data_IF_346336029298
#
_entry.id   IF_346336029298
#
_cell.length_a   1.000
_cell.length_b   1.000
_cell.length_c   1.000
_cell.angle_alpha   90.00
_cell.angle_beta   90.00
_cell.angle_gamma   90.00
#
_symmetry.space_group_name_H-M   'P 1'
#
loop_
_entity.id
_entity.type
_entity.pdbx_description
1 polymer ?
#
# COMPACT_ATOMS: atom_id res chain seq x y z
N UNK A 1 3.60 -20.02 -10.00
CA UNK A 1 4.77 -19.23 -9.85
C UNK A 1 5.35 -19.50 -9.63
N UNK A 2 6.83 -20.01 -9.00
CA UNK A 2 8.30 -20.49 -8.59
C UNK A 2 8.25 -18.79 -7.30
N UNK A 3 8.17 -19.58 -6.08
CA UNK A 3 8.49 -18.62 -4.95
C UNK A 3 9.37 -17.69 -5.03
N UNK A 4 10.65 -17.92 -5.92
CA UNK A 4 11.60 -17.11 -5.60
C UNK A 4 11.29 -15.64 -6.80
N UNK A 5 10.50 -15.99 -7.72
CA UNK A 5 9.54 -14.89 -8.72
C UNK A 5 8.93 -14.36 -7.84
N UNK A 6 8.21 -14.98 -6.97
CA UNK A 6 7.08 -14.26 -6.13
C UNK A 6 7.54 -13.19 -4.89
N UNK A 7 8.85 -14.06 -4.73
CA UNK A 7 9.88 -12.88 -3.62
C UNK A 7 10.02 -12.11 -4.16
N UNK A 8 11.08 -12.20 -5.36
CA UNK A 8 11.54 -10.82 -6.16
C UNK A 8 10.62 -9.64 -6.51
N UNK A 9 9.53 -10.13 -6.82
CA UNK A 9 8.13 -9.04 -7.61
C UNK A 9 8.15 -8.16 -6.09
N UNK A 10 7.40 -8.77 -5.20
CA UNK A 10 7.33 -8.28 -3.51
C UNK A 10 8.53 -7.61 -2.90
N UNK A 11 9.65 -7.47 -3.26
CA UNK A 11 10.75 -6.93 -2.92
C UNK A 11 11.04 -5.65 -4.33
N UNK A 12 10.30 -6.24 -5.92
CA UNK A 12 10.49 -4.58 -6.43
C UNK A 12 9.27 -3.82 -6.18
N UNK A 13 8.02 -4.53 -5.89
CA UNK A 13 7.00 -3.80 -5.61
C UNK A 13 7.36 -2.69 -4.06
N UNK A 14 8.03 -3.47 -3.11
CA UNK A 14 8.63 -2.49 -1.93
C UNK A 14 9.49 -1.87 -2.23
N UNK A 15 10.57 -1.88 -2.99
CA UNK A 15 11.05 -0.53 -3.44
C UNK A 15 10.79 0.48 -4.06
N UNK A 16 9.35 -0.06 -4.91
CA UNK A 16 8.97 0.89 -5.86
C UNK A 16 8.29 1.99 -5.25
N UNK A 17 7.34 0.80 -4.49
CA UNK A 17 6.54 1.74 -3.36
C UNK A 17 7.50 2.60 -2.26
N UNK A 18 8.49 2.46 -2.12
CA UNK A 18 9.28 3.08 -1.00
C UNK A 18 9.98 4.72 -2.40
N UNK A 19 10.19 4.54 -3.22
CA UNK A 19 10.52 5.52 -4.19
C UNK A 19 9.52 7.12 -4.30
N UNK A 20 7.95 5.80 -4.85
CA UNK A 20 7.32 6.71 -4.85
C UNK A 20 6.75 7.84 -3.72
N UNK A 21 6.42 6.59 -2.48
CA UNK A 21 5.84 7.29 -1.14
C UNK A 21 7.32 8.60 -0.63
N UNK A 22 8.17 8.22 -1.22
CA UNK A 22 9.46 9.05 -0.70
C UNK A 22 9.24 10.68 -1.94
N UNK A 23 9.08 10.37 -3.31
CA UNK A 23 8.37 11.59 -3.90
C UNK A 23 7.07 12.51 -3.57
N UNK A 24 5.95 11.39 -3.66
CA UNK A 24 5.25 12.02 -2.71
C UNK A 24 5.67 12.91 -1.97
N UNK A 25 6.22 12.36 -0.54
CA UNK A 25 6.36 13.12 0.42
C UNK A 25 7.56 14.68 0.37
N UNK A 26 7.90 14.35 -1.10
CA UNK A 26 8.72 15.63 -1.09
C UNK A 26 7.39 16.65 -1.84
N UNK A 27 6.91 16.14 -2.76
CA UNK A 27 5.70 16.86 -3.79
C UNK A 27 4.85 17.81 -2.34
N UNK A 28 4.67 16.57 -1.41
CA UNK A 28 3.78 17.53 -0.19
C UNK A 28 4.39 18.36 0.39
N UNK A 29 6.01 18.52 0.73
CA UNK A 29 6.60 18.92 2.09
C UNK A 29 7.46 20.57 0.97
N UNK A 30 7.32 20.06 -0.34
CA UNK A 30 7.67 21.22 -1.32
C UNK A 30 6.29 22.09 -1.49
N UNK A 31 5.47 21.77 -1.55
CA UNK A 31 4.29 22.14 -0.93
C UNK A 31 3.95 23.63 -0.19
N UNK A 32 4.31 25.11 -0.40
CA UNK A 32 4.77 26.39 0.08
C UNK A 32 3.07 26.73 0.17
N UNK A 33 2.15 26.19 0.21
CA UNK A 33 0.85 26.28 0.17
C UNK A 33 0.38 27.10 1.13
N UNK A 34 -0.37 28.15 1.77
CA UNK A 34 -0.54 28.25 2.94
C UNK A 34 -2.05 27.59 3.23
N UNK A 35 -2.48 27.17 2.28
CA UNK A 35 -4.22 26.32 2.20
C UNK A 35 -4.05 25.07 2.37
N UNK A 36 -4.55 24.77 3.37
CA UNK A 36 -4.81 23.15 3.88
C UNK A 36 -3.35 22.55 4.95
N UNK A 37 -2.76 23.41 5.27
CA UNK A 37 -1.57 22.54 6.26
C UNK A 37 -2.00 21.36 6.88
N UNK A 38 -3.07 21.44 7.37
CA UNK A 38 -3.55 20.06 8.01
C UNK A 38 -3.80 19.15 7.04
N UNK A 39 -4.14 19.16 6.09
CA UNK A 39 -4.39 18.23 5.22
C UNK A 39 -2.57 17.60 4.65
N UNK A 40 -1.50 18.13 4.50
CA UNK A 40 -0.51 18.67 4.18
C UNK A 40 0.42 17.74 5.15
N UNK A 41 0.09 17.99 6.69
CA UNK A 41 0.62 17.60 7.43
C UNK A 41 -0.08 16.14 7.53
N UNK A 42 -1.30 15.42 7.67
CA UNK A 42 -1.83 14.04 7.39
C UNK A 42 -1.56 13.65 6.36
N UNK A 43 -1.29 13.97 5.08
CA UNK A 43 -0.24 12.94 4.07
C UNK A 43 0.65 12.74 4.17
N UNK A 44 2.07 13.90 4.99
CA UNK A 44 2.81 13.56 5.26
C UNK A 44 2.93 12.48 6.21
N UNK A 45 2.17 12.32 6.90
CA UNK A 45 2.52 11.03 8.07
C UNK A 45 1.65 10.23 7.33
N UNK A 46 0.65 9.87 6.64
CA UNK A 46 0.26 8.90 6.04
C UNK A 46 1.43 8.26 4.83
N UNK A 47 2.34 9.41 4.00
CA UNK A 47 3.25 8.97 3.32
C UNK A 47 4.20 8.30 4.12
N UNK A 48 5.16 9.06 4.83
CA UNK A 48 5.88 8.19 5.90
C UNK A 48 5.81 7.23 6.54
N UNK A 49 4.36 7.04 6.83
CA UNK A 49 3.95 5.13 7.20
C UNK A 49 4.01 4.09 6.03
N UNK A 50 3.33 4.93 4.89
CA UNK A 50 3.78 3.97 3.34
C UNK A 50 4.80 3.40 3.59
N UNK A 51 6.38 4.50 3.72
CA UNK A 51 7.34 4.33 3.69
C UNK A 51 7.89 2.82 4.47
N UNK A 52 7.57 3.64 5.92
CA UNK A 52 8.38 2.58 7.11
C UNK A 52 7.37 0.97 6.43
N UNK A 53 6.25 1.31 6.69
CA UNK A 53 5.08 -0.01 6.21
C UNK A 53 6.13 -0.88 4.79
N UNK A 54 6.63 -0.07 3.65
CA UNK A 54 6.70 -0.89 2.64
C UNK A 54 7.97 -1.16 2.83
N UNK A 55 9.12 -0.37 3.72
CA UNK A 55 10.81 -1.12 4.44
C UNK A 55 10.40 -2.36 4.89
N UNK A 56 9.08 -2.65 5.81
CA UNK A 56 9.12 -3.47 6.61
C UNK A 56 8.73 -5.32 5.71
N UNK A 57 7.01 -4.74 5.02
CA UNK A 57 6.14 -5.54 4.25
C UNK A 57 7.09 -6.79 3.76
N UNK A 58 8.48 -7.05 3.28
CA UNK A 58 9.18 -7.97 2.68
C UNK A 58 10.10 -8.64 3.60
N UNK A 59 10.14 -8.06 5.15
CA UNK A 59 10.95 -8.70 6.30
C UNK A 59 10.32 -9.68 7.00
N UNK A 60 9.22 -8.91 7.16
CA UNK A 60 8.03 -10.07 8.28
C UNK A 60 6.56 -10.58 7.40
N UNK A 61 6.52 -11.83 8.30
CA UNK A 61 5.78 -12.63 7.36
C UNK A 61 4.28 -11.52 7.34
N UNK A 62 3.74 -11.87 6.30
CA UNK A 62 2.76 -10.95 5.25
C UNK A 62 1.51 -10.77 5.93
N UNK A 63 1.11 -12.35 6.89
CA UNK A 63 -0.21 -12.04 8.06
C UNK A 63 0.06 -11.30 9.21
N UNK A 64 0.97 -10.76 9.39
CA UNK A 64 0.98 -9.68 10.16
C UNK A 64 1.42 -8.13 10.25
N UNK A 65 1.53 -7.95 8.85
CA UNK A 65 1.85 -6.85 8.50
C UNK A 65 0.35 -6.07 7.74
N UNK A 66 -0.40 -6.62 7.60
CA UNK A 66 -1.75 -5.78 6.67
C UNK A 66 -2.48 -5.58 7.32
N UNK A 67 -2.33 -5.41 8.89
CA UNK A 67 -3.79 -4.75 9.77
C UNK A 67 -3.04 -3.35 10.03
N UNK A 68 -1.43 -3.06 10.26
CA UNK A 68 -0.92 -1.83 10.62
C UNK A 68 -1.39 -0.56 9.72
N UNK A 69 -1.47 -1.00 8.20
CA UNK A 69 -1.86 -0.21 7.01
C UNK A 69 -3.54 0.81 7.18
N UNK A 70 -4.22 -0.55 7.88
CA UNK A 70 -5.04 -0.07 7.88
C UNK A 70 -6.01 1.14 8.21
N UNK A 71 -5.40 1.15 9.79
CA UNK A 71 -5.69 2.12 10.57
C UNK A 71 -5.27 3.47 10.14
N UNK A 72 -4.28 3.49 8.97
CA UNK A 72 -4.15 4.80 8.15
C UNK A 72 -5.51 5.36 7.55
N UNK A 73 -5.72 4.51 6.64
CA UNK A 73 -7.48 4.75 6.03
C UNK A 73 -7.92 5.43 6.59
N UNK A 74 -7.89 4.75 8.14
CA UNK A 74 -8.71 5.40 9.41
C UNK A 74 -8.59 7.10 9.94
N UNK A 75 -7.42 6.75 10.03
CA UNK A 75 -7.02 8.84 9.34
C UNK A 75 -7.69 9.52 8.77
N UNK A 76 -8.10 9.21 7.61
CA UNK A 76 -8.37 9.70 6.77
C UNK A 76 -9.55 10.40 6.46
N UNK A 77 -10.76 9.03 7.77
CA UNK A 77 -11.82 9.80 7.79
C UNK A 77 -12.28 10.23 9.13
N UNK A 78 -11.48 10.52 10.07
CA UNK A 78 -11.25 11.58 11.14
C UNK A 78 -10.57 12.93 10.76
N UNK A 79 -10.39 12.77 10.11
CA UNK A 79 -10.43 14.21 8.87
C UNK A 79 -11.71 14.97 9.46
N UNK A 80 -12.87 14.29 9.25
CA UNK A 80 -14.01 14.48 9.56
C UNK A 80 -14.42 16.21 10.41
N UNK A 81 -13.37 16.44 11.65
CA UNK A 81 -13.20 17.71 11.80
C UNK A 81 -12.29 18.25 11.43
N UNK A 82 -12.44 18.84 10.03
CA UNK A 82 -11.96 20.00 9.06
C UNK A 82 -10.90 20.72 10.29
N UNK A 83 -9.33 21.60 10.33
CA UNK A 83 -8.47 22.68 10.15
C UNK A 83 -8.72 22.40 11.94
N UNK A 84 -8.96 21.86 12.99
CA UNK A 84 -8.45 22.03 14.62
C UNK A 84 -7.70 20.77 15.25
N UNK A 85 -7.98 19.51 14.46
CA UNK A 85 -7.92 18.19 14.92
C UNK A 85 -6.26 18.02 14.36
N UNK A 86 -5.81 18.41 13.28
CA UNK A 86 -4.22 18.46 13.19
C UNK A 86 -3.66 19.68 13.58
N UNK A 87 -3.87 20.31 14.16
CA UNK A 87 -3.58 21.63 14.75
C UNK A 87 -3.28 20.84 16.25
N UNK A 88 -4.38 20.57 16.60
CA UNK A 88 -4.53 19.68 17.83
C UNK A 88 -3.60 18.16 18.00
N UNK A 89 -2.41 17.99 18.80
CA UNK A 89 -1.69 17.45 18.66
C UNK A 89 -2.13 15.96 19.75
N UNK A 90 -3.25 16.11 20.27
CA UNK A 90 -4.11 15.15 20.94
C UNK A 90 -4.67 14.58 20.23
N UNK A 91 -5.45 14.70 19.06
CA UNK A 91 -6.05 14.17 18.04
C UNK A 91 -5.23 12.91 16.87
N UNK A 92 -4.10 13.48 16.31
CA UNK A 92 -2.77 12.86 16.02
C UNK A 92 -2.13 11.54 17.05
N UNK A 93 -2.12 12.05 18.06
CA UNK A 93 -2.16 10.90 19.39
C UNK A 93 -2.76 10.02 19.28
N UNK A 94 -4.44 10.70 19.42
CA UNK A 94 -5.40 9.04 19.71
C UNK A 94 -5.59 8.53 18.32
N UNK A 95 -5.28 8.76 16.72
CA UNK A 95 -5.09 8.30 15.53
C UNK A 95 -4.11 7.07 16.12
N UNK A 96 -2.68 7.92 16.66
CA UNK A 96 -1.56 7.03 16.58
C UNK A 96 -2.29 5.99 17.75
N UNK A 97 -2.62 6.36 19.07
CA UNK A 97 -2.87 4.98 19.57
C UNK A 97 -3.74 3.89 18.93
N UNK A 98 -4.65 4.27 18.03
CA UNK A 98 -5.73 3.41 17.47
C UNK A 98 -5.46 2.75 16.18
N UNK A 99 -4.09 3.12 16.07
CA UNK A 99 -3.11 1.75 15.17
C UNK A 99 -2.12 0.79 15.99
N UNK A 100 -2.00 1.24 17.35
CA UNK A 100 -1.42 0.47 18.33
C UNK A 100 -2.69 -0.53 18.97
N UNK A 101 -3.61 -0.30 18.68
CA UNK A 101 -4.59 -1.05 19.47
C UNK A 101 -5.61 -2.26 18.14
N UNK A 102 -5.55 -1.78 16.88
CA UNK A 102 -5.82 -2.77 15.62
C UNK A 102 -5.13 -3.47 15.21
N UNK A 103 -3.77 -2.71 14.76
CA UNK A 103 -2.90 -4.06 14.35
C UNK A 103 -2.54 -4.72 14.98
N UNK A 104 -1.91 -4.50 16.64
CA UNK A 104 -1.60 -6.17 17.27
C UNK A 104 -2.99 -7.27 17.92
N UNK A 105 -4.00 -6.13 17.69
CA UNK A 105 -5.64 -7.30 17.84
C UNK A 105 -5.68 -8.62 16.65
N UNK A 106 -5.31 -7.68 15.28
CA UNK A 106 -4.91 -8.16 14.18
C UNK A 106 -3.65 -9.24 14.08
N UNK A 107 -3.07 -9.13 14.77
CA UNK A 107 -2.03 -9.43 14.69
C UNK A 107 -2.45 -10.99 15.87
N UNK A 108 -2.59 -10.92 16.84
CA UNK A 108 -2.98 -11.79 18.01
C UNK A 108 -3.87 -12.88 17.14
N UNK A 109 -5.03 -12.45 16.88
CA UNK A 109 -6.05 -13.39 15.73
C UNK A 109 -5.43 -13.74 14.88
N UNK A 110 -4.78 -13.84 13.98
CA UNK A 110 -3.63 -14.50 13.58
C UNK A 110 -2.72 -15.33 13.73
N UNK A 111 -2.08 -14.91 15.47
CA UNK A 111 -1.25 -15.08 15.77
C UNK A 111 -1.86 -16.98 16.43
N UNK A 112 -2.92 -16.97 17.09
CA UNK A 112 -3.72 -17.61 18.00
C UNK A 112 -4.40 -18.06 16.67
N UNK A 113 -4.76 -18.23 15.92
CA UNK A 113 -5.75 -19.04 14.77
C UNK A 113 -5.32 -19.39 13.97
N UNK A 114 -4.16 -18.95 13.51
CA UNK A 114 -3.46 -19.22 11.72
C UNK A 114 -1.88 -19.56 12.29
N UNK A 115 -1.54 -19.60 13.63
CA UNK A 115 0.10 -20.32 13.90
C UNK A 115 0.40 -21.76 13.40
N UNK A 116 1.20 -21.66 12.55
CA UNK A 116 1.79 -22.51 11.83
C UNK A 116 2.46 -23.68 12.57
N UNK A 117 2.51 -24.23 12.70
CA UNK A 117 3.14 -25.43 13.52
C UNK A 117 3.50 -26.77 12.06
N UNK A 118 5.18 -27.10 13.07
CA UNK A 118 5.40 -28.19 11.74
C UNK A 118 4.39 -29.30 11.13
N UNK A 119 3.52 -29.86 11.94
CA UNK A 119 2.38 -30.64 11.90
C UNK A 119 1.05 -29.96 10.60
N UNK A 120 0.70 -29.17 11.87
CA UNK A 120 -0.34 -28.14 10.55
C UNK A 120 0.26 -27.77 8.99
N UNK A 121 1.76 -27.73 9.05
CA UNK A 121 2.53 -27.18 7.80
C UNK A 121 2.36 -28.42 6.87
N UNK A 122 2.48 -29.58 7.27
CA UNK A 122 3.11 -30.80 6.47
C UNK A 122 1.47 -31.34 6.48
N UNK A 123 0.64 -31.29 7.26
CA UNK A 123 -1.09 -31.56 6.70
C UNK A 123 -1.87 -30.72 5.83
N UNK A 124 -0.94 -29.16 5.81
CA UNK A 124 -1.76 -28.26 4.58
C UNK A 124 -1.10 -28.70 3.27
N UNK A 125 -0.35 -29.14 3.14
CA UNK A 125 0.88 -29.73 2.40
C UNK A 125 0.12 -30.92 1.54
N UNK A 126 -0.53 -31.73 2.37
CA UNK A 126 -0.80 -32.93 1.67
C UNK A 126 -2.76 -32.16 1.44
N UNK A 127 -3.08 -31.67 2.07
CA UNK A 127 -4.41 -31.27 1.38
C UNK A 127 -4.70 -30.61 0.16
N UNK A 128 -3.68 -29.69 -0.05
CA UNK A 128 -3.43 -29.06 -1.44
C UNK A 128 -3.37 -30.01 -2.38
N UNK A 129 -2.30 -30.97 -2.33
CA UNK A 129 -1.95 -31.73 -3.26
C UNK A 129 -3.55 -32.78 -3.07
N UNK A 130 -3.88 -33.18 -2.22
CA UNK A 130 -4.95 -33.72 -2.55
C UNK A 130 -6.38 -33.22 -3.26
N UNK A 131 -6.29 -32.23 -2.76
CA UNK A 131 -7.79 -31.59 -3.34
C UNK A 131 -7.97 -30.91 -4.63
N UNK A 132 -6.49 -30.43 -4.51
CA UNK A 132 -6.42 -29.14 -5.71
C UNK A 132 -5.11 -29.50 -6.45
N UNK A 133 -4.30 -30.59 -6.47
CA UNK A 133 -3.04 -31.17 -7.50
C UNK A 133 -1.76 -30.08 -7.19
N UNK A 134 -2.32 -29.46 -5.87
CA UNK A 134 -0.79 -28.50 -6.25
C UNK A 134 -0.02 -28.64 -4.65
N UNK A 135 1.26 -28.48 -4.97
CA UNK A 135 2.20 -28.48 -3.59
C UNK A 135 2.46 -26.94 -3.58
N UNK A 136 1.91 -27.48 -2.32
CA UNK A 136 2.28 -25.68 -1.60
C UNK A 136 4.04 -25.30 -1.52
N UNK A 137 4.50 -26.01 -1.44
CA UNK A 137 5.99 -25.72 -1.52
C UNK A 137 6.37 -24.36 -2.28
N UNK A 138 5.54 -24.73 -3.95
CA UNK A 138 5.92 -23.98 -4.83
C UNK A 138 5.22 -23.44 -5.22
N UNK A 139 4.14 -22.92 -4.28
CA UNK A 139 3.07 -21.63 -4.64
C UNK A 139 3.07 -21.10 -3.69
N UNK A 140 3.75 -20.76 -2.81
CA UNK A 140 3.46 -20.41 -1.33
C UNK A 140 2.09 -19.45 -1.07
N UNK A 141 1.21 -20.66 -0.67
CA UNK A 141 0.03 -20.19 0.13
C UNK A 141 0.15 -19.90 1.13
N UNK A 142 -0.55 -18.45 1.57
CA UNK A 142 -0.80 -17.76 2.86
C UNK A 142 -2.05 -17.61 2.96
N UNK A 143 -3.02 -18.35 3.41
CA UNK A 143 -4.44 -18.56 3.79
C UNK A 143 -4.32 -20.06 4.80
N UNK A 144 -5.59 -19.25 5.85
CA UNK A 144 -6.16 -20.42 7.12
C UNK A 144 -6.66 -21.53 6.59
N UNK A 145 -6.31 -23.30 6.67
CA UNK A 145 -6.92 -23.68 6.64
C UNK A 145 -7.70 -24.14 7.64
N UNK A 146 -9.62 -24.26 6.78
CA UNK A 146 -10.45 -24.74 7.72
C UNK A 146 -11.05 -25.52 7.76
N UNK A 147 -10.91 -26.45 7.28
CA UNK A 147 -11.24 -28.00 7.11
C UNK A 147 -9.72 -29.09 6.73
N UNK A 148 -10.33 -30.51 7.13
CA UNK A 148 -8.92 -31.32 7.53
C UNK A 148 -9.58 -32.39 7.74
N UNK A 149 -8.80 -33.53 6.39
CA UNK A 149 -9.28 -35.40 6.93
C UNK A 149 -8.78 -35.69 8.97
N UNK A 150 -9.75 -36.02 9.53
CA UNK A 150 -9.51 -36.93 10.73
C UNK A 150 -8.46 -38.03 10.21
N UNK A 151 -7.48 -37.62 11.56
CA UNK A 151 -6.75 -38.96 11.20
C UNK A 151 -7.17 -40.37 11.05
N UNK A 152 -7.78 -40.55 11.73
CA UNK A 152 -8.39 -41.70 12.78
C UNK A 152 -9.61 -41.89 11.29
N UNK A 153 -10.59 -41.38 11.27
CA UNK A 153 -11.74 -41.79 10.85
C UNK A 153 -11.73 -41.16 8.40
N UNK A 154 -11.31 -40.34 8.65
CA UNK A 154 -10.74 -40.00 6.91
C UNK A 154 -11.59 -39.19 6.76
N UNK A 155 -12.79 -38.59 7.80
CA UNK A 155 -13.71 -37.73 7.66
C UNK A 155 -13.58 -36.76 7.44
N UNK A 156 -13.43 -35.41 6.17
CA UNK A 156 -13.65 -34.38 6.60
C UNK A 156 -14.33 -33.44 7.98
N UNK A 157 -13.60 -33.13 8.37
CA UNK A 157 -14.02 -31.99 10.07
C UNK A 157 -13.48 -30.68 9.52
N UNK A 158 -14.04 -29.99 10.37
CA UNK A 158 -14.03 -28.28 10.46
C UNK A 158 -13.00 -27.86 11.30
N UNK A 159 -12.48 -26.70 11.40
CA UNK A 159 -11.65 -26.39 12.17
C UNK A 159 -12.11 -24.45 12.47
N UNK A 160 -13.43 -25.33 13.66
CA UNK A 160 -14.08 -23.95 13.93
C UNK A 160 -12.94 -23.00 15.25
N UNK A 161 -11.98 -23.24 15.47
CA UNK A 161 -11.01 -22.26 16.26
C UNK A 161 -10.86 -21.21 14.40
N UNK A 162 -9.84 -21.95 13.64
CA UNK A 162 -9.93 -21.00 11.86
C UNK A 162 -10.83 -20.55 12.03
N UNK A 163 -12.21 -21.16 11.61
CA UNK A 163 -13.09 -20.33 11.08
C UNK A 163 -13.48 -18.90 12.22
N UNK A 164 -13.63 -19.19 13.53
CA UNK A 164 -13.19 -17.98 13.86
C UNK A 164 -12.69 -17.01 13.99
N UNK A 165 -11.17 -17.86 14.07
CA UNK A 165 -10.36 -16.29 13.56
C UNK A 165 -10.58 -15.53 12.11
N UNK A 166 -11.25 -16.51 11.23
CA UNK A 166 -11.50 -15.81 9.79
C UNK A 166 -12.63 -15.02 10.34
N UNK A 167 -13.72 -15.15 10.93
CA UNK A 167 -14.71 -14.01 11.08
C UNK A 167 -14.39 -12.98 11.67
N UNK A 168 -13.30 -13.09 12.87
CA UNK A 168 -12.67 -12.04 13.61
C UNK A 168 -12.00 -10.77 12.71
N UNK A 169 -11.42 -11.47 11.63
CA UNK A 169 -10.10 -10.84 11.18
C UNK A 169 -11.85 -10.56 10.10
N UNK A 170 -12.38 -10.86 9.14
CA UNK A 170 -13.44 -10.38 7.86
C UNK A 170 -14.22 -9.06 9.08
N UNK A 171 -14.51 -9.30 10.16
CA UNK A 171 -15.20 -8.31 10.98
C UNK A 171 -14.14 -7.23 11.30
N UNK A 172 -13.02 -7.32 11.48
CA UNK A 172 -11.93 -5.88 11.57
C UNK A 172 -12.13 -5.56 10.66
N UNK A 173 -12.19 -6.22 9.17
CA UNK A 173 -11.77 -5.57 8.13
C UNK A 173 -13.33 -4.62 8.12
N UNK A 174 -14.04 -5.16 7.84
CA UNK A 174 -15.84 -4.80 7.61
C UNK A 174 -16.24 -3.53 8.52
N UNK A 175 -15.18 -3.61 9.93
CA UNK A 175 -15.89 -2.08 10.33
C UNK A 175 -14.90 -1.12 10.31
N UNK A 176 -13.86 -1.45 10.15
CA UNK A 176 -12.94 -0.31 9.22
C UNK A 176 -13.52 0.19 8.01
N UNK A 177 -13.87 -0.81 7.12
CA UNK A 177 -14.64 -0.15 5.76
C UNK A 177 -16.16 0.84 5.87
N UNK A 178 -16.49 -0.08 7.17
CA UNK A 178 -17.81 1.04 7.32
C UNK A 178 -17.35 2.96 8.34
N UNK A 179 -16.37 2.32 8.68
CA UNK A 179 -16.34 3.46 9.25
C UNK A 179 -16.00 4.33 8.19
N UNK A 180 -15.17 4.20 6.94
CA UNK A 180 -14.56 4.78 5.96
C UNK A 180 -15.99 5.38 5.26
N UNK A 181 -16.75 4.19 4.54
CA UNK A 181 -17.98 4.86 3.96
C UNK A 181 -18.98 5.51 5.25
N UNK A 182 -19.02 5.45 6.17
CA UNK A 182 -19.74 6.42 7.05
C UNK A 182 -19.19 7.89 7.18
N UNK A 183 -17.70 8.27 7.10
CA UNK A 183 -16.99 9.17 7.08
C UNK A 183 -17.13 10.05 5.99
N UNK A 184 -17.49 9.15 4.43
CA UNK A 184 -17.71 9.92 3.33
C UNK A 184 -19.00 10.50 3.59
N UNK A 185 -19.75 9.89 3.91
CA UNK A 185 -21.59 10.32 3.45
C UNK A 185 -21.37 11.40 4.67
N UNK A 186 -20.75 11.20 5.78
CA UNK A 186 -20.79 12.65 6.67
C UNK A 186 -19.97 13.65 6.20
N UNK A 187 -19.27 13.63 5.17
CA UNK A 187 -18.51 14.55 4.70
C UNK A 187 -19.15 15.07 3.65
N UNK A 188 -19.89 14.30 2.63
CA UNK A 188 -21.25 15.27 1.77
C UNK A 188 -22.13 15.16 2.61
N UNK A 189 -22.59 15.13 3.24
CA UNK A 189 -23.72 15.60 4.45
C UNK A 189 -23.75 17.14 4.37
N UNK A 190 -22.26 17.12 4.97
CA UNK A 190 -21.91 18.47 5.92
C UNK A 190 -21.47 19.53 5.14
N UNK A 191 -21.17 19.15 3.66
CA UNK A 191 -21.07 19.90 2.54
C UNK A 191 -22.33 20.11 1.59
N UNK A 192 -23.52 19.76 1.68
CA UNK A 192 -24.43 19.87 1.20
C UNK A 192 -25.52 20.91 2.05
N UNK A 193 -25.42 20.64 3.79
CA UNK A 193 -25.86 21.23 4.67
C UNK A 193 -25.59 22.72 4.84
N UNK A 194 -23.91 22.77 4.98
CA UNK A 194 -23.30 23.89 5.40
C UNK A 194 -23.29 25.01 5.07
N UNK A 195 -23.64 26.13 5.41
CA UNK A 195 -23.56 27.59 4.66
C UNK A 195 -21.80 27.96 4.71
N UNK A 196 -21.01 27.32 4.57
CA UNK A 196 -19.89 27.23 4.05
C UNK A 196 -19.70 28.24 2.83
N UNK A 197 -18.19 29.11 2.95
CA UNK A 197 -17.87 29.45 1.72
C UNK A 197 -17.56 29.12 0.72
N UNK A 198 -17.89 29.67 -0.29
CA UNK A 198 -17.87 28.61 -1.73
C UNK A 198 -16.08 28.44 -1.96
N UNK A 199 -15.60 28.78 -1.24
CA UNK A 199 -13.81 28.35 -1.49
C UNK A 199 -13.81 26.83 -0.93
N UNK A 200 -14.33 27.34 0.74
CA UNK A 200 -14.49 26.02 1.62
C UNK A 200 -14.91 25.02 1.15
N UNK A 201 -16.26 25.49 0.22
CA UNK A 201 -17.21 24.47 -0.34
C UNK A 201 -16.10 23.42 -1.36
N UNK A 202 -15.62 23.91 -2.20
CA UNK A 202 -14.63 23.63 -3.42
C UNK A 202 -13.32 23.06 -2.38
N UNK A 203 -12.90 23.24 -1.49
CA UNK A 203 -12.11 22.53 -0.64
C UNK A 203 -12.35 21.12 -0.14
N UNK A 204 -13.43 21.29 0.24
CA UNK A 204 -13.99 20.04 0.93
C UNK A 204 -14.51 19.07 -0.26
N UNK A 205 -15.26 19.78 -1.08
CA UNK A 205 -15.35 18.82 -2.55
C UNK A 205 -14.09 18.03 -3.19
N UNK A 206 -12.99 18.93 -3.40
CA UNK A 206 -12.04 18.18 -3.37
C UNK A 206 -10.98 16.79 -2.97
N UNK A 207 -11.00 17.52 -1.42
CA UNK A 207 -10.86 16.27 -0.25
C UNK A 207 -11.93 15.25 -0.13
N UNK A 208 -13.02 14.73 -0.65
CA UNK A 208 -14.38 14.45 -0.43
C UNK A 208 -13.44 13.03 -2.03
N UNK A 209 -13.42 13.89 -2.87
CA UNK A 209 -12.83 13.28 -4.00
C UNK A 209 -11.51 12.43 -3.73
N UNK A 210 -10.78 12.69 -3.43
CA UNK A 210 -9.52 12.55 -2.84
C UNK A 210 -9.42 10.89 -2.12
N UNK A 211 -10.50 11.50 -0.96
CA UNK A 211 -10.79 10.28 -0.19
C UNK A 211 -11.38 8.75 -1.02
N UNK A 212 -12.76 9.43 -2.13
CA UNK A 212 -13.14 7.94 -2.40
C UNK A 212 -12.00 7.74 -3.42
N UNK A 213 -10.79 8.52 -3.64
CA UNK A 213 -9.98 7.89 -4.89
C UNK A 213 -9.05 6.71 -4.10
N UNK A 214 -8.40 7.32 -2.47
CA UNK A 214 -7.70 7.02 -1.95
C UNK A 214 -8.84 5.39 -1.15
N UNK A 215 -9.53 5.58 -1.14
CA UNK A 215 -10.59 4.49 -0.43
C UNK A 215 -10.49 2.70 -1.12
N UNK A 216 -10.42 3.61 -2.78
CA UNK A 216 -10.47 2.30 -4.08
C UNK A 216 -9.19 1.55 -3.93
N UNK A 217 -8.06 2.24 -3.58
CA UNK A 217 -6.72 1.48 -3.97
C UNK A 217 -6.75 0.39 -2.86
N UNK A 218 -7.23 0.44 -1.41
CA UNK A 218 -6.81 -0.75 -0.42
C UNK A 218 -8.52 -1.63 -0.55
N UNK A 219 -9.31 -1.26 -1.62
CA UNK A 219 -10.12 -2.03 -1.62
C UNK A 219 -9.65 -3.52 -3.01
N UNK A 220 -9.39 -2.68 -3.77
CA UNK A 220 -8.35 -3.33 -5.31
C UNK A 220 -7.01 -4.40 -4.53
N UNK A 221 -6.20 -3.76 -3.84
CA UNK A 221 -5.37 -4.52 -3.62
C UNK A 221 -4.35 -4.87 -2.41
N UNK A 222 -5.56 -4.85 -1.25
CA UNK A 222 -5.74 -5.33 -0.23
C UNK A 222 -6.64 -6.35 0.46
N UNK A 223 -8.10 -5.65 0.16
CA UNK A 223 -9.41 -6.00 1.05
C UNK A 223 -9.99 -7.28 0.15
N UNK A 224 -9.86 -7.17 -1.25
CA UNK A 224 -10.24 -8.68 -2.18
C UNK A 224 -9.35 -9.61 -2.04
N UNK A 225 -8.02 -9.38 -2.30
CA UNK A 225 -7.12 -10.20 -2.02
C UNK A 225 -7.00 -11.00 -0.11
N UNK A 226 -7.37 -10.44 0.78
CA UNK A 226 -7.41 -10.92 1.52
C UNK A 226 -8.62 -11.51 1.95
N UNK A 227 -9.98 -10.98 1.67
CA UNK A 227 -10.97 -11.95 1.90
C UNK A 227 -10.81 -13.39 1.07
N UNK A 228 -10.21 -12.72 -0.34
CA UNK A 228 -10.18 -14.68 -1.00
C UNK A 228 -9.17 -15.36 -0.19
N UNK A 229 -8.13 -14.75 0.21
CA UNK A 229 -7.05 -16.01 0.79
C UNK A 229 -7.62 -16.19 2.36
N UNK A 230 -8.58 -15.55 2.84
CA UNK A 230 -9.31 -15.77 3.95
C UNK A 230 -10.49 -17.33 3.81
N UNK A 231 -11.46 -16.96 2.89
CA UNK A 231 -12.43 -17.34 2.58
C UNK A 231 -12.50 -18.46 1.31
N UNK A 232 -11.25 -18.01 0.61
CA UNK A 232 -11.14 -19.38 -0.75
C UNK A 232 -11.04 -20.58 -0.86
N UNK A 233 -10.41 -20.57 0.02
CA UNK A 233 -9.95 -22.48 0.77
C UNK A 233 -11.22 -22.80 1.37
N UNK A 234 -12.05 -22.26 1.97
CA UNK A 234 -13.37 -22.95 2.61
C UNK A 234 -14.44 -22.81 1.98
N UNK A 235 -14.72 -22.41 0.87
CA UNK A 235 -15.91 -22.42 -0.18
C UNK A 235 -15.26 -23.28 -1.32
N UNK A 236 -14.51 -23.52 -1.51
CA UNK A 236 -13.45 -24.51 -2.49
C UNK A 236 -13.49 -24.09 -3.72
N UNK A 237 -13.14 -22.64 -3.46
CA UNK A 237 -12.40 -21.89 -4.72
C UNK A 237 -11.33 -22.81 -4.95
N UNK A 238 -10.58 -23.70 -5.93
CA UNK A 238 -9.45 -23.79 -6.55
C UNK A 238 -8.26 -22.31 -6.79
N UNK A 239 -9.20 -21.23 -7.41
CA UNK A 239 -8.37 -19.99 -7.00
C UNK A 239 -7.73 -19.18 -6.09
N UNK A 240 -7.84 -20.08 -4.96
CA UNK A 240 -7.36 -19.20 -3.82
C UNK A 240 -5.90 -20.04 -4.22
N UNK A 241 -5.62 -21.19 -3.92
CA UNK A 241 -4.69 -21.88 -3.58
C UNK A 241 -3.42 -22.30 -5.29
N UNK A 242 -4.02 -21.75 -6.46
CA UNK A 242 -3.54 -21.75 -8.15
C UNK A 242 -2.97 -20.48 -7.97
N UNK A 243 -3.74 -19.47 -7.74
CA UNK A 243 -3.25 -18.13 -6.83
C UNK A 243 -3.56 -18.15 -5.29
N UNK A 244 -2.31 -18.52 -4.76
CA UNK A 244 -1.69 -18.16 -3.32
C UNK A 244 -0.89 -17.24 -3.53
N UNK A 245 -0.40 -16.83 -5.00
CA UNK A 245 1.39 -15.96 -5.52
C UNK A 245 0.76 -14.06 -5.84
N UNK A 246 -0.70 -14.40 -6.25
CA UNK A 246 -0.85 -12.96 -6.35
C UNK A 246 -0.95 -12.24 -5.08
N UNK A 247 -1.69 -12.32 -4.02
CA UNK A 247 -1.42 -12.14 -2.60
C UNK A 247 -1.00 -10.94 -2.34
N UNK A 248 0.50 -11.92 -2.21
CA UNK A 248 1.44 -10.79 -1.60
C UNK A 248 2.11 -9.66 -2.62
N UNK A 249 2.11 -9.65 -3.84
CA UNK A 249 2.50 -9.24 -4.79
C UNK A 249 1.16 -7.81 -4.79
N UNK A 250 -0.10 -8.07 -4.35
CA UNK A 250 -1.34 -7.33 -4.88
C UNK A 250 -1.22 -6.57 -3.44
N UNK A 251 -1.01 -6.69 -2.26
CA UNK A 251 -0.64 -6.34 -0.75
C UNK A 251 0.82 -5.43 -1.12
N UNK A 252 1.68 -5.86 -1.71
CA UNK A 252 3.23 -5.02 -1.70
C UNK A 252 2.89 -3.89 -2.81
N UNK A 253 2.40 -4.09 -3.75
CA UNK A 253 2.00 -2.81 -4.70
C UNK A 253 1.27 -1.47 -4.38
N UNK A 254 -0.11 -1.97 -3.00
CA UNK A 254 -0.73 -1.19 -2.73
C UNK A 254 -0.24 0.20 -2.51
N UNK A 255 1.44 0.00 -1.58
CA UNK A 255 1.82 1.37 -1.44
C UNK A 255 2.59 2.18 -2.81
N UNK A 256 2.73 1.53 -3.62
CA UNK A 256 3.06 2.37 -5.39
C UNK A 256 1.39 2.91 -5.64
N UNK A 257 0.46 2.07 -5.42
CA UNK A 257 -0.76 2.30 -6.05
C UNK A 257 -1.77 3.82 -4.92
N UNK A 258 -1.20 3.72 -3.89
CA UNK A 258 -2.21 4.78 -2.54
C UNK A 258 -1.11 5.74 -3.23
N UNK A 259 0.35 5.83 -3.08
CA UNK A 259 0.81 7.32 -3.75
C UNK A 259 0.58 7.65 -4.86
N UNK A 260 0.35 6.79 -6.32
CA UNK A 260 0.02 7.24 -7.37
C UNK A 260 -1.08 7.70 -7.63
N UNK A 261 -2.01 7.07 -6.51
CA UNK A 261 -3.29 7.95 -6.62
C UNK A 261 -3.86 9.31 -6.35
N UNK A 262 -2.96 9.54 -5.01
CA UNK A 262 -2.87 11.50 -4.80
C UNK A 262 -1.91 11.74 -5.78
N UNK A 263 -1.28 11.34 -6.00
CA UNK A 263 -0.23 12.64 -7.19
C UNK A 263 -0.99 12.98 -8.13
N UNK A 264 -1.71 11.73 -8.95
CA UNK A 264 -2.75 11.80 -10.03
C UNK A 264 -3.86 12.72 -9.79
N UNK A 265 -4.53 12.25 -8.28
CA UNK A 265 -5.50 13.00 -7.82
C UNK A 265 -5.89 14.44 -7.49
N UNK A 266 -4.26 14.71 -7.23
CA UNK A 266 -4.12 16.66 -6.76
C UNK A 266 -3.56 17.08 -8.18
N UNK A 267 -3.98 17.58 -8.45
CA UNK A 267 -4.12 18.93 -9.69
C UNK A 267 -2.66 19.24 -9.19
N UNK A 268 -2.40 20.29 -8.10
CA UNK A 268 -1.17 20.67 -7.45
C UNK A 268 0.22 19.78 -7.67
N UNK A 269 0.00 18.59 -7.50
CA UNK A 269 1.04 17.77 -7.38
C UNK A 269 1.27 17.14 -8.77
N UNK A 270 0.31 16.96 -9.51
CA UNK A 270 0.70 16.61 -10.69
C UNK A 270 1.72 18.04 -11.44
N UNK A 271 1.12 18.92 -11.56
CA UNK A 271 2.00 20.25 -12.02
C UNK A 271 3.05 20.55 -11.17
N UNK A 272 3.12 20.35 -10.47
CA UNK A 272 5.05 19.92 -9.82
C UNK A 272 5.93 18.68 -10.32
N UNK A 273 5.02 17.75 -10.24
CA UNK A 273 5.58 16.59 -11.18
C UNK A 273 6.06 16.41 -12.64
N UNK A 274 5.15 17.46 -13.36
CA UNK A 274 5.57 17.42 -14.92
C UNK A 274 6.88 18.63 -14.98
N UNK A 275 6.47 19.58 -13.79
CA UNK A 275 7.47 21.14 -13.55
C UNK A 275 9.13 20.10 -13.73
N UNK A 276 9.33 19.01 -12.52
CA UNK A 276 10.45 18.27 -12.18
C UNK A 276 10.95 17.42 -13.15
N UNK A 277 9.68 16.96 -14.32
CA UNK A 277 10.76 16.17 -15.31
C UNK A 277 10.85 16.70 -16.21
N UNK A 278 10.47 18.05 -16.54
CA UNK A 278 10.61 18.86 -17.30
C UNK A 278 12.15 19.54 -17.30
N UNK A 279 12.56 19.84 -16.42
CA UNK A 279 13.59 20.27 -15.51
C UNK A 279 14.77 19.22 -15.52
N UNK A 280 14.48 17.83 -15.28
CA UNK A 280 15.31 17.17 -15.68
C UNK A 280 15.52 16.91 -17.23
N UNK A 281 15.07 16.96 -17.62
CA UNK A 281 14.90 16.64 -19.34
C UNK A 281 15.91 17.92 -20.13
N UNK A 282 15.51 19.22 -19.05
CA UNK A 282 16.46 20.08 -19.49
C UNK A 282 17.66 20.36 -19.66
N UNK A 283 17.78 19.86 -17.86
CA UNK A 283 19.65 19.43 -17.55
C UNK A 283 20.12 18.12 -18.55
N UNK A 284 19.45 16.88 -18.51
CA UNK A 284 20.18 16.27 -19.24
C UNK A 284 20.14 16.75 -21.38
N UNK A 285 19.72 17.29 -21.72
CA UNK A 285 19.94 18.08 -22.90
C UNK A 285 20.95 18.96 -22.49
N UNK A 286 21.61 19.73 -21.83
CA UNK A 286 22.47 20.10 -21.23
C UNK A 286 23.52 19.67 -20.84
N UNK A 287 23.87 18.59 -20.68
CA UNK A 287 25.07 18.06 -20.18
C UNK A 287 25.38 16.76 -21.42
N UNK A 288 24.44 16.24 -22.08
CA UNK A 288 24.63 15.78 -23.34
C UNK A 288 25.28 16.71 -24.81
N UNK A 289 24.97 18.03 -24.72
CA UNK A 289 25.34 19.07 -25.35
C UNK A 289 27.16 19.94 -25.03
N UNK A 290 27.03 19.27 -23.35
CA UNK A 290 28.13 19.36 -23.01
C UNK A 290 29.45 18.13 -23.83
N UNK A 291 29.32 17.17 -23.00
CA UNK A 291 29.91 16.11 -23.31
C UNK A 291 30.06 16.19 -25.07
N UNK A 292 29.16 16.26 -25.90
CA UNK A 292 29.45 16.33 -26.97
C UNK A 292 30.29 17.30 -28.29
N UNK A 293 30.11 18.37 -27.15
CA UNK A 293 31.04 19.89 -27.34
C UNK A 293 32.85 19.54 -26.84
N UNK A 294 33.14 19.03 -25.98
CA UNK A 294 34.32 18.13 -25.34
C UNK A 294 34.95 17.14 -26.67
N UNK A 295 33.82 16.02 -26.93
CA UNK A 295 34.15 15.67 -28.22
C UNK A 295 34.50 15.78 -29.19
N UNK A 296 34.32 17.38 -29.54
CA UNK A 296 34.50 18.18 -30.48
C UNK A 296 35.95 18.85 -30.51
N UNK A 297 35.98 19.40 -29.09
CA UNK A 297 37.66 19.95 -29.05
C UNK A 297 38.57 19.26 -28.98
N UNK A 298 38.34 17.73 -28.22
CA UNK A 298 39.50 17.04 -28.61
C UNK A 298 40.05 16.06 -29.78
N UNK A 299 39.54 16.02 -30.85
CA UNK A 299 39.48 15.93 -32.55
C UNK A 299 40.16 16.77 -33.30
N UNK A 300 40.04 18.41 -32.81
CA UNK A 300 40.66 18.99 -33.50
C UNK A 300 42.14 20.16 -32.97
N UNK A 301 43.05 19.32 -32.23
CA UNK A 301 44.38 20.51 -32.42
C UNK A 301 45.19 20.93 -33.77
N UNK A 302 46.13 21.72 -33.27
CA UNK A 302 46.32 22.02 -34.96
C UNK A 302 47.56 21.12 -35.69
N UNK A 303 47.86 20.55 -36.91
CA UNK A 303 48.94 20.46 -37.45
C UNK A 303 49.39 21.81 -37.96
N UNK A 304 50.89 22.29 -38.01
CA UNK A 304 51.43 23.14 -38.56
C UNK A 304 51.83 24.31 -37.70
N UNK A 305 53.17 24.75 -37.24
CA UNK A 305 53.89 25.80 -37.79
C UNK A 305 55.22 25.15 -36.46
N UNK A 306 56.30 24.85 -37.39
CA UNK A 306 57.49 25.45 -37.30
C UNK A 306 58.67 24.71 -38.48
N UNK A 307 58.84 25.94 -39.34
CA UNK A 307 60.17 25.64 -39.84
C UNK A 307 60.27 27.18 -40.17
N UNK A 308 61.56 27.49 -39.35
CA UNK A 308 62.55 28.63 -39.61
C UNK A 308 63.16 28.39 -38.42
N UNK A 309 64.19 28.32 -38.10
CA UNK A 309 65.46 28.88 -37.83
C UNK A 309 66.80 27.55 -37.30
N UNK A 310 67.53 27.71 -38.73
CA UNK A 310 69.39 26.58 -38.58
C UNK A 310 69.10 25.11 -38.89
#
# INVERSE_FOLDING_TARGET
MDSDKQTVMVYTNSFIGIACNFLLLYLVLADTSKHNVGYKNMLAIVTAYNIYYASLHPILDMVYMDAFNKSLTLLAIHCLKWRFLFDSKKWIFVLFMFNFVFGPAWCVICHICYHSTPERTEMSKMEAMKRFNVNLEEIGYIGPVMKWPNPQTGAMQIRWFNVLGSFGCSSLLLILYAIICLGCVRLYRFISTSMVSERTKKLNYQLLRLLLIQTIAPLIFEYIPCIMAIWGGFIGMPFALEFGWWIPICTSAYSIADSLMVIIGFKAYRERLFAILRLFRFSNKILSNSEASDHKTTKGGPSEIYSSNN
#
